data_IF_518068160606
#
_entry.id   IF_518068160606
#
_cell.length_a   1.000
_cell.length_b   1.000
_cell.length_c   1.000
_cell.angle_alpha   90.00
_cell.angle_beta   90.00
_cell.angle_gamma   90.00
#
_symmetry.space_group_name_H-M   'P 1'
#
loop_
_entity.id
_entity.type
_entity.pdbx_description
1 polymer ?
#
# COMPACT_ATOMS: atom_id res chain seq x y z
N UNK A 1 -42.04 -15.97 -22.46
CA UNK A 1 -40.86 -16.38 -21.84
C UNK A 1 -39.55 -16.34 -22.22
N UNK A 2 -39.33 -16.21 -20.29
CA UNK A 2 -38.04 -15.80 -20.71
C UNK A 2 -37.49 -17.08 -20.18
N UNK A 3 -36.55 -17.90 -21.04
CA UNK A 3 -35.91 -19.01 -20.59
C UNK A 3 -34.97 -18.69 -19.63
N UNK A 4 -35.22 -18.78 -18.62
CA UNK A 4 -33.91 -19.12 -17.58
C UNK A 4 -32.83 -20.29 -18.19
N UNK A 5 -32.36 -20.06 -18.42
CA UNK A 5 -31.10 -20.54 -18.56
C UNK A 5 -30.27 -20.77 -17.17
N UNK A 6 -30.69 -22.22 -17.29
CA UNK A 6 -29.31 -22.82 -16.54
C UNK A 6 -27.93 -22.30 -16.26
N UNK A 7 -27.54 -21.63 -15.81
CA UNK A 7 -26.02 -21.50 -16.22
C UNK A 7 -25.38 -22.46 -16.23
N UNK A 8 -24.63 -23.00 -16.90
CA UNK A 8 -23.68 -24.51 -17.52
C UNK A 8 -22.53 -23.84 -16.86
N UNK A 9 -22.29 -25.05 -15.72
CA UNK A 9 -21.10 -25.05 -15.12
C UNK A 9 -19.91 -25.50 -15.98
N UNK A 10 -18.60 -24.81 -16.34
CA UNK A 10 -17.56 -25.48 -16.82
C UNK A 10 -17.15 -26.03 -16.55
N UNK A 11 -17.02 -27.60 -17.45
CA UNK A 11 -15.73 -28.32 -16.49
C UNK A 11 -14.35 -27.91 -16.71
N UNK A 12 -13.73 -28.87 -15.90
CA UNK A 12 -12.34 -28.02 -15.33
C UNK A 12 -11.36 -27.83 -16.49
N UNK A 13 -11.76 -28.88 -17.33
CA UNK A 13 -10.67 -28.88 -18.71
C UNK A 13 -10.98 -27.32 -19.63
N UNK A 14 -12.32 -27.14 -19.91
CA UNK A 14 -13.22 -26.28 -20.78
C UNK A 14 -12.80 -24.90 -19.72
N UNK A 15 -12.82 -24.41 -18.41
CA UNK A 15 -12.21 -23.57 -17.76
C UNK A 15 -10.90 -23.11 -18.26
N UNK A 16 -9.71 -24.35 -18.26
CA UNK A 16 -8.00 -24.41 -18.44
C UNK A 16 -8.06 -23.31 -19.75
N UNK A 17 -8.73 -24.49 -20.83
CA UNK A 17 -8.82 -24.10 -22.68
C UNK A 17 -9.61 -22.36 -22.67
N UNK A 18 -10.36 -22.05 -21.79
CA UNK A 18 -10.79 -20.82 -21.70
C UNK A 18 -9.97 -19.66 -21.34
N UNK A 19 -9.30 -20.31 -19.95
CA UNK A 19 -8.16 -18.98 -19.71
C UNK A 19 -6.72 -19.00 -20.43
N UNK A 20 -6.22 -20.36 -21.00
CA UNK A 20 -5.67 -19.99 -21.81
C UNK A 20 -5.72 -19.52 -23.16
N UNK A 21 -7.42 -19.51 -23.81
CA UNK A 21 -7.78 -18.45 -24.69
C UNK A 21 -7.56 -16.76 -24.74
N UNK A 22 -8.16 -16.98 -23.44
CA UNK A 22 -8.03 -15.54 -22.88
C UNK A 22 -6.81 -14.61 -22.89
N UNK A 23 -5.75 -15.46 -21.97
CA UNK A 23 -4.08 -15.48 -22.11
C UNK A 23 -3.87 -15.13 -23.25
N UNK A 24 -3.85 -15.41 -24.55
CA UNK A 24 -3.66 -15.59 -25.83
C UNK A 24 -4.29 -14.38 -26.05
N UNK A 25 -5.53 -14.24 -26.32
CA UNK A 25 -6.61 -12.90 -26.81
C UNK A 25 -5.56 -12.06 -26.20
N UNK A 26 -4.98 -11.92 -25.50
CA UNK A 26 -4.51 -10.16 -24.95
C UNK A 26 -3.27 -10.22 -25.01
N UNK A 27 -2.42 -10.84 -25.49
CA UNK A 27 -0.89 -10.57 -26.46
C UNK A 27 -0.73 -9.95 -27.49
N UNK A 28 0.51 -9.04 -27.39
CA UNK A 28 0.37 -7.75 -28.43
C UNK A 28 0.08 -8.29 -29.80
N UNK A 29 0.28 -10.16 -30.12
CA UNK A 29 1.02 -10.60 -31.41
C UNK A 29 -0.68 -11.21 -31.97
N UNK A 30 -1.59 -11.39 -30.91
CA UNK A 30 -3.06 -11.88 -31.45
C UNK A 30 -3.79 -10.29 -31.83
N UNK A 31 -3.09 -9.06 -31.53
CA UNK A 31 -4.25 -7.87 -31.23
C UNK A 31 -3.45 -7.06 -32.34
N UNK A 32 -2.80 -7.04 -33.54
CA UNK A 32 -2.23 -6.02 -34.67
C UNK A 32 -3.43 -5.16 -34.77
N UNK A 33 -3.15 -3.90 -33.92
CA UNK A 33 -4.19 -3.00 -34.56
C UNK A 33 -4.61 -2.40 -33.33
N UNK A 34 -4.65 -2.98 -32.05
CA UNK A 34 -5.76 -2.31 -31.12
C UNK A 34 -4.84 -2.15 -30.07
N UNK A 35 -4.93 -0.48 -29.43
CA UNK A 35 -4.48 -0.03 -28.32
C UNK A 35 -4.85 -0.82 -27.09
N UNK A 36 -4.04 -0.40 -26.00
CA UNK A 36 -3.79 -0.88 -25.03
C UNK A 36 -5.16 -0.21 -23.75
N UNK A 37 -5.74 0.85 -24.52
CA UNK A 37 -7.19 1.19 -24.42
C UNK A 37 -8.03 -0.07 -25.09
N UNK A 38 -8.30 -0.57 -26.26
CA UNK A 38 -9.28 -1.16 -26.34
C UNK A 38 -8.76 -2.75 -25.65
N UNK A 39 -7.89 -3.17 -25.69
CA UNK A 39 -7.68 -4.15 -24.61
C UNK A 39 -8.37 -4.15 -23.21
N UNK A 40 -7.95 -3.15 -22.75
CA UNK A 40 -8.98 -2.72 -21.46
C UNK A 40 -9.99 -2.69 -21.12
N UNK A 41 -11.10 -1.95 -22.24
CA UNK A 41 -11.79 -2.04 -22.56
C UNK A 41 -12.88 -3.39 -22.58
N UNK A 42 -12.20 -4.04 -22.98
CA UNK A 42 -12.84 -5.57 -23.65
C UNK A 42 -12.55 -6.60 -22.15
N UNK A 43 -11.52 -6.09 -21.72
CA UNK A 43 -11.25 -6.54 -20.39
C UNK A 43 -12.23 -6.50 -19.32
N UNK A 44 -12.54 -5.01 -18.88
CA UNK A 44 -13.70 -4.53 -18.58
C UNK A 44 -14.63 -5.04 -18.98
N UNK A 45 -15.36 -5.28 -19.87
CA UNK A 45 -16.48 -5.65 -20.23
C UNK A 45 -16.81 -7.49 -20.11
N UNK A 46 -15.40 -8.11 -20.18
CA UNK A 46 -15.60 -9.59 -19.67
C UNK A 46 -15.72 -9.70 -18.44
N UNK A 47 -15.12 -8.93 -17.46
CA UNK A 47 -14.80 -9.12 -15.56
C UNK A 47 -15.27 -7.87 -15.41
N UNK A 48 -17.10 -6.98 -15.49
CA UNK A 48 -17.49 -6.26 -14.99
C UNK A 48 -17.65 -5.94 -13.16
N UNK A 49 -16.77 -5.02 -12.42
CA UNK A 49 -16.84 -5.25 -10.78
C UNK A 49 -17.67 -5.61 -10.63
N UNK A 50 -18.92 -5.50 -11.05
CA UNK A 50 -20.33 -5.49 -10.41
C UNK A 50 -21.12 -7.01 -10.38
N UNK A 51 -20.28 -7.96 -11.31
CA UNK A 51 -20.51 -9.47 -11.32
C UNK A 51 -19.57 -10.49 -10.63
N UNK A 52 -19.70 -10.49 -9.21
CA UNK A 52 -19.23 -11.42 -8.25
C UNK A 52 -18.82 -12.57 -9.08
N UNK A 53 -19.88 -13.61 -9.52
CA UNK A 53 -19.69 -14.80 -10.20
C UNK A 53 -18.36 -14.67 -11.47
N UNK A 54 -18.10 -13.76 -11.82
CA UNK A 54 -17.29 -13.81 -12.77
C UNK A 54 -15.00 -13.63 -11.93
N UNK A 55 -15.64 -13.29 -10.99
CA UNK A 55 -14.54 -12.65 -9.66
C UNK A 55 -13.78 -14.10 -9.83
N UNK A 56 -14.19 -15.29 -9.26
CA UNK A 56 -13.15 -16.41 -9.92
C UNK A 56 -12.70 -16.99 -10.40
N UNK A 57 -13.31 -17.01 -11.41
CA UNK A 57 -12.87 -17.07 -13.06
C UNK A 57 -11.53 -16.02 -13.36
N UNK A 58 -11.58 -14.69 -12.41
CA UNK A 58 -10.57 -13.33 -12.62
C UNK A 58 -9.52 -14.05 -12.07
N UNK A 59 -9.65 -14.06 -10.39
CA UNK A 59 -8.87 -14.85 -9.43
C UNK A 59 -7.76 -15.77 -10.40
N UNK A 60 -7.96 -16.90 -10.97
CA UNK A 60 -7.41 -17.98 -11.59
C UNK A 60 -6.73 -17.22 -12.96
N UNK A 61 -7.55 -16.50 -13.80
CA UNK A 61 -6.69 -15.85 -14.74
C UNK A 61 -5.55 -15.35 -14.75
N UNK A 62 -5.72 -14.72 -13.58
CA UNK A 62 -4.63 -13.69 -12.29
C UNK A 62 -3.45 -14.49 -12.12
N UNK A 63 -3.40 -15.57 -11.52
CA UNK A 63 -3.11 -16.55 -10.78
C UNK A 63 -1.74 -17.18 -11.84
N UNK A 64 -2.87 -17.55 -13.02
CA UNK A 64 -1.99 -18.06 -14.74
C UNK A 64 -1.30 -17.24 -15.47
N UNK A 65 -1.61 -15.81 -15.39
CA UNK A 65 -1.23 -14.99 -15.77
C UNK A 65 0.39 -14.56 -15.33
N UNK A 66 0.15 -14.59 -13.60
CA UNK A 66 1.42 -14.13 -12.63
C UNK A 66 2.37 -15.85 -13.04
N UNK A 67 1.77 -16.86 -13.09
CA UNK A 67 2.78 -18.01 -14.02
C UNK A 67 3.39 -18.37 -14.69
N UNK A 68 2.64 -17.58 -15.81
CA UNK A 68 3.10 -17.70 -17.28
C UNK A 68 3.92 -16.48 -17.52
N UNK A 69 3.96 -15.77 -16.74
CA UNK A 69 4.25 -14.07 -16.87
C UNK A 69 3.33 -13.02 -17.94
N UNK A 70 2.75 -13.14 -17.96
CA UNK A 70 1.67 -12.94 -19.14
C UNK A 70 1.07 -11.10 -18.80
N UNK A 71 2.32 -10.13 -19.13
CA UNK A 71 2.25 -8.89 -18.39
C UNK A 71 0.77 -8.03 -19.12
N UNK A 72 0.38 -8.38 -20.11
CA UNK A 72 -0.85 -7.68 -20.83
C UNK A 72 -2.19 -7.96 -20.02
N UNK A 73 -2.33 -8.94 -19.75
CA UNK A 73 -3.57 -9.32 -18.86
C UNK A 73 -3.22 -9.24 -17.56
N UNK A 74 -1.89 -9.12 -16.91
CA UNK A 74 -1.78 -7.81 -15.67
C UNK A 74 -2.23 -6.99 -15.81
N UNK A 75 -1.32 -6.26 -16.58
CA UNK A 75 -1.51 -4.65 -16.80
C UNK A 75 -2.87 -4.02 -17.06
N UNK A 76 -3.87 -5.05 -17.71
CA UNK A 76 -5.63 -5.09 -17.61
C UNK A 76 -5.83 -5.09 -16.28
N UNK A 77 -5.62 -6.02 -15.54
CA UNK A 77 -6.05 -6.30 -13.94
C UNK A 77 -5.38 -5.36 -13.24
N UNK A 78 -4.74 -4.28 -13.41
CA UNK A 78 -3.99 -3.23 -12.60
C UNK A 78 -4.67 -2.89 -12.31
N UNK A 79 -5.83 -2.47 -13.51
CA UNK A 79 -7.01 -1.45 -13.63
C UNK A 79 -8.11 -2.05 -12.54
N UNK A 80 -8.35 -3.02 -12.93
CA UNK A 80 -9.48 -3.71 -12.41
C UNK A 80 -9.22 -3.56 -10.62
N UNK A 81 -8.21 -4.40 -10.31
CA UNK A 81 -7.55 -4.60 -9.24
C UNK A 81 -7.90 -2.99 -7.77
N UNK A 82 -7.90 -1.71 -8.55
CA UNK A 82 -7.89 -0.74 -7.39
C UNK A 82 -9.50 -0.92 -6.91
N UNK A 83 -10.44 -1.61 -7.32
CA UNK A 83 -11.81 -1.53 -7.74
C UNK A 83 -12.25 -2.82 -6.35
N UNK A 84 -11.52 -4.23 -6.33
CA UNK A 84 -12.17 -5.48 -6.00
C UNK A 84 -10.88 -5.76 -5.20
N UNK A 85 -11.33 -5.73 -3.49
CA UNK A 85 -10.72 -6.52 -2.36
C UNK A 85 -11.06 -8.13 -2.63
N UNK A 86 -12.10 -8.39 -3.39
CA UNK A 86 -12.24 -9.38 -3.76
C UNK A 86 -11.41 -10.67 -4.24
N UNK A 87 -10.57 -9.48 -5.27
CA UNK A 87 -9.21 -10.60 -6.18
C UNK A 87 -8.24 -10.55 -5.49
N UNK A 88 -7.86 -9.40 -4.56
CA UNK A 88 -7.10 -9.35 -3.83
C UNK A 88 -6.90 -10.30 -2.45
N UNK A 89 -7.84 -10.88 -2.29
CA UNK A 89 -8.38 -11.79 -1.36
C UNK A 89 -7.93 -13.06 -1.86
N UNK A 90 -8.47 -13.46 -3.19
CA UNK A 90 -8.15 -14.14 -4.00
C UNK A 90 -6.87 -15.11 -4.13
N UNK A 91 -6.38 -13.64 -4.25
CA UNK A 91 -5.02 -14.36 -4.90
C UNK A 91 -3.96 -14.19 -3.32
N UNK A 92 -4.32 -13.72 -2.27
CA UNK A 92 -3.95 -13.93 -1.21
C UNK A 92 -3.53 -14.98 -0.60
N UNK A 93 -5.36 -15.58 -0.59
CA UNK A 93 -5.82 -17.44 0.03
C UNK A 93 -4.51 -18.01 -1.14
N UNK A 94 -4.77 -18.11 -2.52
CA UNK A 94 -3.81 -18.95 -3.52
C UNK A 94 -2.35 -19.26 -2.98
N UNK A 95 -1.93 -17.91 -3.33
CA UNK A 95 -0.21 -17.43 -3.21
C UNK A 95 0.07 -18.14 -1.38
N UNK A 96 -0.52 -17.23 -0.44
CA UNK A 96 0.45 -16.96 0.92
C UNK A 96 -0.43 -18.11 2.28
N UNK A 97 -1.35 -18.38 1.71
CA UNK A 97 -2.46 -19.13 2.61
C UNK A 97 -2.53 -21.04 2.33
N UNK A 98 -2.76 -21.18 0.88
CA UNK A 98 -3.31 -22.41 0.38
C UNK A 98 -1.74 -22.94 -0.28
N UNK A 99 -1.09 -22.30 -0.88
CA UNK A 99 0.15 -22.67 -1.40
C UNK A 99 1.18 -21.80 -1.28
N UNK A 100 1.85 -21.53 0.42
CA UNK A 100 3.13 -20.81 0.51
C UNK A 100 4.55 -20.88 -0.50
N UNK A 101 4.43 -22.31 -1.19
CA UNK A 101 5.65 -22.36 -2.04
C UNK A 101 5.28 -21.72 -3.38
N UNK A 102 4.34 -21.32 -3.43
CA UNK A 102 4.62 -20.45 -5.01
C UNK A 102 4.48 -18.59 -5.02
N UNK A 103 4.46 -18.52 -3.61
CA UNK A 103 5.78 -17.12 -3.23
C UNK A 103 6.67 -16.91 -4.20
N UNK A 104 7.58 -17.96 -4.65
CA UNK A 104 8.69 -18.23 -4.96
C UNK A 104 8.08 -17.31 -6.93
N UNK A 105 7.04 -17.87 -7.47
CA UNK A 105 6.63 -17.06 -8.60
C UNK A 105 5.94 -15.67 -8.75
N UNK A 106 6.40 -14.88 -7.70
CA UNK A 106 5.61 -13.55 -7.21
C UNK A 106 6.79 -12.41 -7.22
N UNK A 107 8.16 -12.98 -6.95
CA UNK A 107 9.55 -12.44 -6.90
C UNK A 107 9.45 -11.81 -8.28
N UNK A 108 9.59 -11.61 -9.18
CA UNK A 108 9.76 -10.58 -10.24
C UNK A 108 8.41 -9.90 -10.80
N UNK A 109 7.34 -9.90 -9.90
CA UNK A 109 5.79 -9.48 -10.34
C UNK A 109 6.75 -7.73 -9.84
N UNK A 110 6.74 -7.06 -9.31
CA UNK A 110 7.24 -5.48 -9.31
C UNK A 110 7.82 -5.38 -10.28
N UNK A 111 9.01 -5.82 -10.89
CA UNK A 111 9.61 -5.67 -12.50
C UNK A 111 8.83 -6.01 -13.28
N UNK A 112 7.99 -6.78 -13.38
CA UNK A 112 7.44 -7.53 -14.47
C UNK A 112 5.92 -6.56 -14.83
N UNK A 113 4.83 -6.15 -13.48
CA UNK A 113 4.34 -5.73 -14.01
C UNK A 113 3.42 -4.42 -12.69
N UNK A 114 4.60 -3.72 -12.79
CA UNK A 114 4.74 -2.90 -11.40
C UNK A 114 3.19 -1.61 -11.17
N UNK A 115 2.29 -1.35 -12.14
CA UNK A 115 1.16 -0.93 -12.15
C UNK A 115 0.51 -1.84 -11.30
N UNK A 116 -0.01 -3.60 -11.61
CA UNK A 116 -0.50 -4.08 -10.89
C UNK A 116 0.18 -4.65 -9.96
N UNK A 117 1.12 -4.68 -9.38
CA UNK A 117 1.66 -4.46 -7.91
C UNK A 117 1.50 -4.00 -7.02
N UNK A 118 1.73 -2.51 -7.29
CA UNK A 118 1.20 -0.92 -6.64
C UNK A 118 -0.42 -1.58 -6.06
N UNK A 119 -1.06 -1.58 -7.11
CA UNK A 119 -2.34 -1.32 -7.25
C UNK A 119 -3.33 -3.10 -6.26
N UNK A 120 -2.15 -3.85 -6.05
CA UNK A 120 -2.75 -5.36 -5.34
C UNK A 120 -1.82 -5.13 -3.91
N UNK A 121 -0.82 -4.08 -3.75
CA UNK A 121 -0.59 -3.13 -2.05
C UNK A 121 -1.35 -2.72 -1.60
N UNK A 122 -2.29 -1.56 -2.48
CA UNK A 122 -2.97 -1.53 -2.13
C UNK A 122 -4.56 -1.81 -1.59
N UNK A 123 -5.13 -2.71 -2.53
CA UNK A 123 -6.28 -3.51 -2.00
C UNK A 123 -5.46 -4.33 -0.58
N UNK A 124 -4.49 -4.53 -0.93
CA UNK A 124 -4.05 -5.83 0.11
C UNK A 124 -4.00 -5.05 1.52
N UNK A 125 -3.02 -3.59 1.75
CA UNK A 125 -3.40 -3.09 3.13
C UNK A 125 -4.24 -2.65 2.84
N UNK A 126 -5.78 -2.26 2.61
CA UNK A 126 -7.07 -2.41 2.95
C UNK A 126 -7.55 -3.06 3.74
N UNK A 127 -7.10 -4.47 2.55
CA UNK A 127 -7.92 -5.51 3.19
C UNK A 127 -7.80 -5.52 4.87
N UNK A 128 -6.46 -5.44 4.94
CA UNK A 128 -5.77 -5.81 6.65
C UNK A 128 -5.56 -4.72 7.65
N UNK A 129 -6.11 -3.25 7.14
CA UNK A 129 -6.55 -2.30 7.81
C UNK A 129 -7.47 -2.02 8.49
N UNK A 130 -8.45 -2.72 7.49
CA UNK A 130 -10.21 -2.66 7.84
C UNK A 130 -10.58 -3.36 8.65
N UNK A 131 -10.12 -3.72 10.37
CA UNK A 131 -11.14 -4.72 10.98
C UNK A 131 -11.91 -3.82 11.35
N UNK A 132 -12.78 -5.10 12.40
CA UNK A 132 -14.07 -4.66 12.65
C UNK A 132 -14.35 -3.54 13.89
N UNK A 133 -15.29 -3.19 14.22
CA UNK A 133 -15.58 -2.35 15.44
C UNK A 133 -14.77 -2.51 16.91
N UNK A 134 -14.31 -4.01 17.40
CA UNK A 134 -13.36 -3.75 17.90
C UNK A 134 -11.41 -4.41 17.62
N UNK A 135 -10.95 -4.52 16.24
CA UNK A 135 -10.00 -4.48 16.43
C UNK A 135 -8.98 -3.84 15.09
N UNK A 136 -8.47 -3.02 15.19
CA UNK A 136 -8.15 -1.87 14.91
C UNK A 136 -7.12 -2.09 13.35
N UNK A 137 -6.62 -2.81 14.08
CA UNK A 137 -5.27 -3.68 13.06
C UNK A 137 -6.09 -5.28 12.49
N UNK A 138 -5.73 -5.80 11.42
CA UNK A 138 -6.21 -7.41 11.16
C UNK A 138 -4.86 -7.76 10.47
N UNK A 139 -3.83 -7.88 11.29
CA UNK A 139 -2.39 -8.03 10.65
C UNK A 139 -2.30 -9.36 9.62
N UNK A 140 -1.51 -8.51 8.49
CA UNK A 140 -1.26 -9.68 7.30
C UNK A 140 -1.02 -11.41 7.31
N UNK A 141 -0.74 -12.21 7.39
CA UNK A 141 0.54 -13.53 6.99
C UNK A 141 1.40 -12.75 6.97
N UNK A 142 2.60 -13.71 7.90
CA UNK A 142 3.85 -13.47 7.99
C UNK A 142 4.34 -13.57 6.47
N UNK A 143 4.49 -14.46 5.64
CA UNK A 143 4.56 -14.74 4.11
C UNK A 143 4.49 -13.51 3.53
N UNK A 144 3.03 -12.62 3.68
CA UNK A 144 2.71 -11.82 2.90
C UNK A 144 3.30 -10.57 3.36
N UNK A 145 3.59 -10.23 4.41
CA UNK A 145 4.14 -8.97 5.13
C UNK A 145 5.92 -9.08 4.61
N UNK A 146 6.69 -10.31 4.81
CA UNK A 146 7.94 -10.88 4.27
C UNK A 146 8.16 -10.22 2.74
N UNK A 147 6.95 -10.85 1.72
CA UNK A 147 7.12 -10.52 0.17
C UNK A 147 7.17 -8.94 0.01
N UNK A 148 6.24 -8.08 0.89
CA UNK A 148 5.68 -6.90 0.73
C UNK A 148 6.64 -6.30 1.23
N UNK A 149 7.39 -6.10 2.35
CA UNK A 149 8.62 -6.08 2.55
C UNK A 149 9.61 -6.23 1.97
N UNK A 150 10.05 -6.86 1.22
CA UNK A 150 11.45 -7.51 0.34
C UNK A 150 10.61 -6.65 -1.21
N UNK A 151 9.46 -6.66 -1.53
CA UNK A 151 9.02 -5.67 -2.63
C UNK A 151 9.70 -4.00 -2.59
N UNK A 152 8.96 -3.61 -1.24
CA UNK A 152 8.95 -2.54 -1.48
C UNK A 152 10.58 -1.79 -1.17
N UNK A 153 11.49 -2.60 -0.13
CA UNK A 153 12.62 -2.37 0.09
C UNK A 153 13.66 -2.60 -1.43
N UNK A 154 13.53 -3.76 -2.31
CA UNK A 154 13.97 -3.64 -3.61
C UNK A 154 13.56 -2.80 -4.73
N UNK A 155 12.07 -2.59 -4.55
CA UNK A 155 11.63 -1.80 -5.80
C UNK A 155 11.12 -0.26 -4.87
N UNK A 156 12.74 1.03 -4.54
CA UNK A 156 11.71 1.73 -3.88
C UNK A 156 10.73 2.94 -4.67
N UNK A 157 10.53 2.67 -6.57
CA UNK A 157 9.93 3.06 -7.03
C UNK A 157 8.07 2.63 -7.12
N UNK A 158 7.96 1.54 -6.55
CA UNK A 158 6.84 0.36 -6.68
C UNK A 158 5.54 0.96 -6.15
N UNK A 159 5.75 1.85 -5.19
CA UNK A 159 4.26 2.04 -4.29
C UNK A 159 4.10 3.70 -4.69
N UNK A 160 4.72 4.12 -6.44
CA UNK A 160 4.45 5.40 -7.18
C UNK A 160 3.83 4.85 -8.24
N UNK A 161 4.22 3.62 -8.63
CA UNK A 161 3.77 3.06 -9.75
C UNK A 161 2.26 3.27 -10.54
N UNK A 162 1.59 2.64 -9.25
CA UNK A 162 0.14 3.02 -9.86
C UNK A 162 -0.23 4.43 -10.27
N UNK A 163 0.35 5.60 -9.82
CA UNK A 163 0.41 6.96 -10.52
C UNK A 163 0.81 7.54 -11.86
N UNK A 164 1.78 6.25 -12.88
CA UNK A 164 2.11 6.76 -13.31
C UNK A 164 1.33 6.02 -14.38
N UNK A 165 0.01 5.26 -14.28
CA UNK A 165 -0.99 4.71 -15.09
C UNK A 165 -1.86 5.88 -15.34
N UNK A 166 -2.06 6.48 -16.49
CA UNK A 166 -2.67 7.96 -17.92
C UNK A 166 -4.40 7.42 -17.49
N UNK A 167 -4.79 5.81 -17.53
CA UNK A 167 -6.44 5.34 -17.73
C UNK A 167 -6.47 5.69 -15.64
N UNK A 168 -6.13 5.71 -15.05
CA UNK A 168 -6.41 5.45 -13.32
C UNK A 168 -6.86 7.43 -13.05
N UNK A 169 -8.14 6.87 -12.66
CA UNK A 169 -9.09 8.39 -12.43
C UNK A 169 -8.52 9.03 -11.18
N UNK A 170 -8.54 7.88 -10.01
CA UNK A 170 -8.73 8.35 -8.92
C UNK A 170 -7.44 7.20 -7.92
N UNK A 171 -6.08 7.33 -8.39
CA UNK A 171 -5.22 6.80 -8.01
C UNK A 171 -5.03 6.37 -5.90
N UNK A 172 -5.30 5.99 -5.48
CA UNK A 172 -4.51 5.21 -4.30
C UNK A 172 -3.58 4.65 -4.08
N UNK A 173 -2.52 5.19 -3.82
CA UNK A 173 -0.69 4.67 -3.29
C UNK A 173 -0.97 3.70 -2.21
N UNK A 174 -0.31 3.03 -2.35
CA UNK A 174 -0.01 1.81 -1.19
C UNK A 174 0.31 2.34 0.12
N UNK A 175 1.35 3.67 -0.21
CA UNK A 175 1.91 4.01 1.03
C UNK A 175 0.72 3.77 2.49
N UNK A 176 -0.57 5.13 2.21
CA UNK A 176 -1.23 5.46 3.50
C UNK A 176 -1.25 3.70 4.08
N UNK A 177 -1.55 2.37 3.55
CA UNK A 177 -2.57 1.63 4.35
C UNK A 177 -1.01 0.83 4.93
N UNK A 178 0.13 0.76 4.20
CA UNK A 178 1.40 -0.04 4.18
C UNK A 178 1.99 1.19 5.92
N UNK A 179 1.77 2.45 5.89
CA UNK A 179 2.19 3.00 6.96
C UNK A 179 1.61 2.68 8.22
N UNK A 180 -0.42 2.44 7.82
CA UNK A 180 -0.84 2.18 9.11
C UNK A 180 -0.97 0.92 9.28
N UNK A 181 -0.21 -0.17 8.76
CA UNK A 181 0.14 -1.45 9.25
C UNK A 181 1.18 -1.27 9.96
N UNK A 182 2.42 -0.36 9.85
CA UNK A 182 3.83 -0.05 10.44
C UNK A 182 3.50 0.64 12.03
N UNK A 183 2.71 1.90 11.71
CA UNK A 183 2.17 2.48 12.96
C UNK A 183 1.47 1.87 13.81
N UNK A 184 0.53 1.47 13.34
CA UNK A 184 -0.05 0.52 14.26
C UNK A 184 0.01 -0.73 14.87
N UNK A 185 0.71 -1.59 14.36
CA UNK A 185 2.03 -3.05 14.86
C UNK A 185 2.55 -2.75 15.92
N UNK A 186 2.87 -1.97 16.96
CA UNK A 186 3.81 -1.88 18.32
C UNK A 186 2.30 -1.79 19.26
N UNK A 187 1.42 -1.28 18.84
CA UNK A 187 0.13 -1.39 19.93
C UNK A 187 -0.34 -2.49 19.56
N UNK A 188 -0.58 -3.04 18.03
CA UNK A 188 -1.02 -4.29 18.72
C UNK A 188 -0.34 -5.62 19.32
N UNK A 189 1.07 -5.99 18.67
CA UNK A 189 2.10 -6.58 19.45
C UNK A 189 1.80 -6.35 21.39
N UNK A 190 1.97 -5.03 21.63
CA UNK A 190 1.91 -4.96 23.03
C UNK A 190 1.39 -6.21 23.93
N UNK A 191 1.91 -6.32 24.62
CA UNK A 191 1.98 -7.63 25.41
C UNK A 191 1.28 -9.28 24.85
N UNK A 192 1.60 -9.25 23.75
CA UNK A 192 1.67 -10.28 23.12
C UNK A 192 3.34 -11.62 22.96
N UNK A 193 3.07 -12.60 22.83
CA UNK A 193 4.37 -12.77 23.81
C UNK A 193 4.70 -13.11 21.43
N UNK A 194 4.64 -13.06 20.81
CA UNK A 194 5.22 -13.28 19.01
C UNK A 194 6.14 -11.64 18.96
N UNK A 195 6.05 -10.97 20.08
CA UNK A 195 6.66 -9.62 19.35
C UNK A 195 7.83 -9.49 18.73
N UNK A 196 9.13 -10.08 18.83
CA UNK A 196 10.19 -9.38 18.32
C UNK A 196 10.15 -9.71 17.33
N UNK A 197 10.07 -11.05 16.08
CA UNK A 197 10.07 -11.02 14.78
C UNK A 197 9.43 -10.11 13.73
N UNK A 198 7.89 -10.64 14.56
CA UNK A 198 7.13 -8.78 13.38
C UNK A 198 7.79 -7.80 13.38
N UNK A 199 8.25 -7.40 15.21
CA UNK A 199 8.48 -6.38 15.27
C UNK A 199 9.33 -5.57 13.95
N UNK A 200 10.57 -6.61 14.09
CA UNK A 200 11.64 -6.36 13.17
C UNK A 200 11.10 -6.18 11.58
N UNK A 201 10.37 -7.00 10.91
CA UNK A 201 9.49 -6.52 10.04
C UNK A 201 8.91 -5.65 9.46
N UNK A 202 8.08 -4.91 10.15
CA UNK A 202 7.28 -3.89 10.33
C UNK A 202 8.36 -2.48 10.49
N UNK A 203 9.42 -2.75 11.35
CA UNK A 203 9.81 -1.68 11.25
C UNK A 203 11.35 -1.35 9.68
N UNK A 204 11.22 -2.43 8.94
CA UNK A 204 12.12 -2.77 7.51
C UNK A 204 10.95 -2.08 6.49
N UNK A 205 9.57 -2.69 6.69
CA UNK A 205 8.86 -2.08 5.64
C UNK A 205 8.83 -0.61 6.25
N UNK A 206 8.59 -0.06 7.56
CA UNK A 206 8.33 1.61 7.38
C UNK A 206 9.40 1.81 6.66
N UNK A 207 11.00 1.44 7.17
CA UNK A 207 12.33 2.46 6.80
C UNK A 207 12.09 2.30 4.90
N UNK A 208 12.04 1.07 4.47
CA UNK A 208 11.22 1.31 3.04
C UNK A 208 10.51 2.38 2.14
N UNK A 209 9.64 2.21 3.09
CA UNK A 209 8.47 3.27 2.85
C UNK A 209 8.83 4.77 2.50
N UNK A 210 9.72 4.83 3.98
CA UNK A 210 10.09 6.24 3.99
C UNK A 210 11.09 6.69 2.93
N UNK A 211 12.40 5.27 2.60
CA UNK A 211 13.24 5.73 1.96
C UNK A 211 12.68 5.89 0.00
N UNK A 212 11.93 5.36 0.04
CA UNK A 212 10.80 5.07 -1.22
C UNK A 212 10.10 6.80 -1.33
N UNK A 213 9.74 7.17 -0.48
CA UNK A 213 9.36 8.87 -0.57
C UNK A 213 10.19 9.50 -0.55
N UNK A 214 11.42 9.52 -0.19
CA UNK A 214 12.55 10.45 -0.03
C UNK A 214 13.43 9.99 -1.70
N UNK A 215 13.54 9.04 -2.08
CA UNK A 215 14.48 9.00 -3.25
C UNK A 215 13.31 9.28 -4.98
N UNK A 216 12.13 8.89 -4.70
CA UNK A 216 11.44 9.05 -5.75
C UNK A 216 9.63 10.08 -5.52
N UNK A 217 9.52 10.33 -4.05
CA UNK A 217 8.55 11.10 -4.57
C UNK A 217 8.27 12.84 -5.13
N UNK A 218 9.65 13.27 -4.42
CA UNK A 218 8.97 14.98 -4.99
C UNK A 218 9.28 14.86 -6.33
N UNK A 219 9.81 14.25 -7.62
CA UNK A 219 9.24 14.77 -8.85
C UNK A 219 7.78 14.40 -9.45
N UNK A 220 7.63 13.35 -8.63
CA UNK A 220 5.74 13.16 -8.17
C UNK A 220 4.90 13.86 -8.07
N UNK A 221 5.03 14.48 -6.99
CA UNK A 221 4.44 15.44 -6.17
C UNK A 221 4.53 16.76 -7.02
N UNK A 222 5.67 17.22 -7.68
CA UNK A 222 5.84 18.36 -8.54
C UNK A 222 4.87 18.07 -9.74
N UNK A 223 4.19 17.25 -10.29
CA UNK A 223 3.65 17.01 -11.60
C UNK A 223 1.68 17.03 -11.36
N UNK A 224 1.81 17.48 -10.18
CA UNK A 224 0.44 17.90 -9.29
C UNK A 224 -0.40 16.50 -8.89
N UNK A 225 0.34 15.66 -9.08
CA UNK A 225 -0.25 14.01 -8.66
C UNK A 225 -0.28 13.86 -7.04
N UNK A 226 -0.90 13.81 -6.61
CA UNK A 226 -1.44 13.31 -5.30
C UNK A 226 -0.93 11.88 -4.75
N UNK A 227 0.51 11.95 -3.55
CA UNK A 227 0.46 10.00 -3.34
C UNK A 227 0.15 10.25 -2.50
N UNK A 228 -0.13 11.21 -1.61
CA UNK A 228 -0.61 10.64 -0.07
C UNK A 228 -1.94 12.24 -0.10
N UNK A 229 -3.22 11.79 0.45
CA UNK A 229 -3.98 12.96 0.62
C UNK A 229 -4.13 12.94 2.16
N UNK A 230 -4.23 14.03 2.82
CA UNK A 230 -4.31 14.11 4.25
C UNK A 230 -5.61 13.56 4.85
N UNK A 231 -6.72 13.12 4.00
CA UNK A 231 -7.59 12.49 4.60
C UNK A 231 -6.87 11.00 5.26
N UNK A 232 -6.14 10.50 4.22
CA UNK A 232 -5.47 9.13 4.73
C UNK A 232 -4.96 9.10 5.40
N UNK A 233 -3.68 9.95 5.47
CA UNK A 233 -3.63 10.29 7.22
C UNK A 233 -3.88 10.47 8.61
N UNK A 234 -4.61 11.27 8.08
CA UNK A 234 -6.09 11.87 9.65
C UNK A 234 -6.71 10.21 9.63
N UNK A 235 -6.98 9.33 9.33
CA UNK A 235 -7.59 8.35 9.16
C UNK A 235 -7.05 7.27 10.08
N UNK A 236 -5.98 7.82 10.19
CA UNK A 236 -4.58 6.90 11.30
C UNK A 236 -5.13 7.02 12.65
N UNK A 237 -5.54 8.61 12.84
CA UNK A 237 -5.18 9.45 14.23
C UNK A 237 -6.62 8.57 15.42
N UNK A 238 -7.83 8.43 14.60
CA UNK A 238 -8.93 7.55 15.28
C UNK A 238 -8.63 6.37 16.03
N UNK A 239 -8.14 5.58 15.07
CA UNK A 239 -7.32 4.03 15.85
C UNK A 239 -6.00 4.43 16.63
N UNK A 240 -5.40 5.08 16.85
CA UNK A 240 -4.66 5.66 17.94
C UNK A 240 -4.91 6.01 18.98
N UNK A 241 -5.58 7.09 19.08
CA UNK A 241 -6.31 7.46 20.34
C UNK A 241 -7.10 6.26 20.80
N UNK A 242 -7.78 5.25 20.59
CA UNK A 242 -8.42 4.61 20.65
C UNK A 242 -7.50 3.47 21.34
N UNK A 243 -6.51 2.83 20.77
CA UNK A 243 -5.75 1.94 21.33
C UNK A 243 -4.87 2.63 22.43
N UNK A 244 -4.18 3.81 22.11
CA UNK A 244 -3.75 4.05 23.30
C UNK A 244 -4.17 3.99 24.39
N UNK A 245 -5.48 4.49 24.77
CA UNK A 245 -6.38 3.90 26.42
C UNK A 245 -6.29 2.72 26.74
N UNK A 246 -6.59 1.83 25.66
CA UNK A 246 -6.27 0.49 25.91
C UNK A 246 -5.10 -0.48 25.82
N UNK A 247 -3.73 -0.05 25.54
CA UNK A 247 -2.84 -0.10 25.81
C UNK A 247 -1.90 0.34 26.69
N UNK A 248 -1.72 1.35 26.70
CA UNK A 248 -1.33 2.35 28.04
C UNK A 248 -0.99 1.38 29.42
N UNK A 249 -1.94 0.77 29.71
CA UNK A 249 -2.28 0.10 30.82
C UNK A 249 -1.47 -1.20 30.66
N UNK A 250 -0.78 -2.00 29.86
CA UNK A 250 0.06 -3.22 29.72
C UNK A 250 1.20 -2.73 30.06
N UNK A 251 1.76 -4.11 30.33
CA UNK A 251 3.64 -4.13 30.21
C UNK A 251 3.58 -3.58 28.88
N UNK A 252 4.52 -2.35 28.87
CA UNK A 252 5.59 -2.33 27.85
C UNK A 252 4.91 -1.00 26.55
N UNK A 253 3.33 -0.98 27.13
CA UNK A 253 2.14 0.09 26.80
C UNK A 253 3.05 1.32 26.03
N UNK A 254 3.52 1.98 27.47
CA UNK A 254 4.17 3.24 26.84
C UNK A 254 5.16 2.77 25.66
N UNK A 255 5.79 2.27 25.91
CA UNK A 255 6.61 2.17 24.57
C UNK A 255 6.20 1.87 23.35
N UNK A 256 5.51 1.18 23.48
CA UNK A 256 4.33 0.56 22.14
C UNK A 256 3.91 1.95 21.65
N UNK A 257 3.08 3.04 22.91
CA UNK A 257 2.84 3.93 22.02
C UNK A 257 3.51 4.67 21.57
N UNK A 258 4.78 5.33 22.32
CA UNK A 258 6.28 6.37 22.18
C UNK A 258 6.16 5.58 20.19
N UNK A 259 6.56 4.20 20.24
CA UNK A 259 7.04 3.97 19.40
C UNK A 259 6.24 4.16 17.98
N UNK A 260 4.71 3.49 18.08
CA UNK A 260 3.78 3.94 17.15
C UNK A 260 3.60 5.71 16.91
N UNK A 261 3.58 6.39 17.60
CA UNK A 261 3.65 8.19 17.60
C UNK A 261 4.90 8.19 16.76
N UNK A 262 6.14 8.00 17.20
CA UNK A 262 7.59 7.90 16.58
C UNK A 262 7.50 7.84 14.88
N UNK A 263 6.92 6.27 14.62
CA UNK A 263 6.74 6.18 12.96
C UNK A 263 5.03 6.84 12.52
N UNK A 264 4.61 7.47 13.14
CA UNK A 264 3.49 8.60 12.71
C UNK A 264 4.50 9.71 12.34
N UNK A 265 5.19 10.11 12.99
CA UNK A 265 5.57 11.38 13.16
C UNK A 265 6.47 11.97 11.81
N UNK A 266 7.18 10.65 11.82
CA UNK A 266 8.71 10.29 10.62
C UNK A 266 7.49 10.30 9.39
N UNK A 267 6.58 9.47 8.90
CA UNK A 267 5.67 9.39 8.12
C UNK A 267 5.22 10.69 7.62
N UNK A 268 4.65 11.50 8.29
CA UNK A 268 4.63 12.85 8.13
C UNK A 268 4.99 13.88 8.05
N UNK A 269 6.35 14.05 8.83
CA UNK A 269 7.43 14.53 8.46
C UNK A 269 7.81 14.62 7.02
N UNK A 270 8.67 13.19 6.51
CA UNK A 270 9.03 13.06 5.32
C UNK A 270 8.15 13.04 4.10
N UNK A 271 6.37 13.05 4.20
CA UNK A 271 5.60 12.55 3.58
C UNK A 271 5.29 14.40 3.07
N UNK A 272 5.50 15.57 3.97
CA UNK A 272 5.79 16.87 4.29
C UNK A 272 6.67 17.18 3.17
N UNK A 273 7.64 16.67 3.63
CA UNK A 273 9.12 17.59 3.33
C UNK A 273 9.47 16.95 1.99
N UNK A 274 8.66 15.72 1.34
CA UNK A 274 9.03 15.34 -0.07
C UNK A 274 7.76 16.05 -0.85
N UNK A 275 6.74 16.95 -0.17
CA UNK A 275 5.68 17.37 -0.73
C UNK A 275 4.57 16.17 -1.51
N UNK A 276 5.20 14.90 -0.45
CA UNK A 276 3.77 13.81 -0.88
C UNK A 276 2.48 13.74 -0.21
N UNK A 277 2.53 14.30 0.85
CA UNK A 277 1.22 14.59 1.15
C UNK A 277 0.72 16.30 0.86
N UNK A 278 -0.56 15.77 0.00
CA UNK A 278 -1.41 16.76 -0.47
C UNK A 278 -2.90 16.76 0.49
N UNK A 279 -3.44 18.13 0.49
CA UNK A 279 -4.76 18.31 1.11
C UNK A 279 -4.50 19.87 1.82
N UNK A 280 -5.76 19.98 2.92
CA UNK A 280 -5.56 20.89 4.14
C UNK A 280 -4.63 20.10 5.07
N UNK A 281 -3.68 20.91 4.64
CA UNK A 281 -2.58 20.82 6.16
C UNK A 281 -3.10 21.45 7.01
N UNK A 282 -3.66 22.23 7.71
CA UNK A 282 -4.06 22.48 8.53
C UNK A 282 -4.52 21.51 9.44
N UNK A 283 -5.91 21.59 9.08
CA UNK A 283 -6.35 20.27 9.40
C UNK A 283 -5.58 18.90 9.77
N UNK A 284 -4.98 18.45 8.98
CA UNK A 284 -4.23 17.36 9.63
C UNK A 284 -3.43 17.96 10.94
N UNK A 285 -2.74 18.93 10.86
CA UNK A 285 -2.08 19.25 12.06
C UNK A 285 -2.93 19.20 13.74
N UNK A 286 -4.09 20.10 12.91
CA UNK A 286 -5.12 20.04 14.21
C UNK A 286 -5.71 18.61 14.50
N UNK A 287 -5.45 17.73 13.45
CA UNK A 287 -6.25 16.30 13.79
C UNK A 287 -4.77 15.87 14.49
N UNK A 288 -3.69 15.89 14.54
CA UNK A 288 -2.24 15.49 15.17
C UNK A 288 -2.22 16.16 16.44
N UNK A 289 -2.61 16.98 16.94
CA UNK A 289 -2.62 17.91 18.23
C UNK A 289 -3.79 17.15 18.88
N UNK A 290 -4.71 16.05 18.53
CA UNK A 290 -5.50 15.40 19.70
C UNK A 290 -4.72 14.52 20.07
N UNK A 291 -3.75 13.83 19.48
CA UNK A 291 -3.18 12.39 20.02
C UNK A 291 -2.40 13.09 21.14
N UNK A 292 -1.55 11.31 22.07
CA UNK A 292 -1.35 11.86 23.22
C UNK A 292 -0.02 13.12 23.43
N UNK A 293 0.01 13.64 24.45
CA UNK A 293 1.69 14.24 24.31
C UNK A 293 3.15 13.54 24.23
N UNK A 294 3.50 14.17 22.63
CA UNK A 294 4.72 13.28 22.28
C UNK A 294 5.82 13.90 21.48
N UNK A 295 7.23 14.06 22.39
CA UNK A 295 7.83 15.29 21.60
C UNK A 295 8.32 15.38 20.51
N UNK A 296 8.43 14.25 19.75
CA UNK A 296 8.64 14.21 18.45
C UNK A 296 7.70 14.14 17.18
N UNK A 297 6.76 14.42 18.06
CA UNK A 297 4.99 14.36 17.04
C UNK A 297 5.20 16.33 17.06
N UNK A 298 5.26 16.80 18.59
CA UNK A 298 4.97 18.12 18.22
C UNK A 298 6.08 19.09 18.20
N UNK A 299 7.61 18.62 17.51
CA UNK A 299 8.47 19.25 17.19
C UNK A 299 8.21 19.51 15.47
N UNK A 300 7.64 18.45 14.91
CA UNK A 300 7.15 18.35 14.08
C UNK A 300 6.07 19.27 13.28
N UNK A 301 4.96 19.21 14.11
CA UNK A 301 3.83 19.95 14.09
C UNK A 301 4.01 21.09 14.11
N UNK A 302 5.07 21.97 15.17
CA UNK A 302 5.68 23.06 15.33
C UNK A 302 6.22 23.54 13.90
N UNK A 303 7.63 22.69 13.80
CA UNK A 303 8.34 23.28 12.42
C UNK A 303 7.03 23.69 11.66
N UNK A 304 6.24 22.46 11.13
CA UNK A 304 5.14 23.19 9.97
C UNK A 304 4.59 23.60 10.32
N UNK A 305 3.97 24.21 11.28
CA UNK A 305 3.24 25.67 11.72
C UNK A 305 4.02 26.77 11.35
N UNK A 306 5.37 27.13 11.49
CA UNK A 306 6.61 27.85 11.09
C UNK A 306 6.36 28.07 10.04
N UNK A 307 6.23 26.74 9.21
CA UNK A 307 6.45 26.63 7.68
C UNK A 307 5.29 27.56 6.77
N UNK A 308 4.49 27.15 7.53
CA UNK A 308 3.13 27.55 7.40
C UNK A 308 2.66 29.30 7.31
N UNK A 309 3.28 29.34 8.26
CA UNK A 309 2.89 31.16 8.59
C UNK A 309 4.19 32.05 7.27
N UNK A 310 5.11 31.17 7.21
CA UNK A 310 5.96 32.15 6.50
C UNK A 310 5.76 31.83 4.87
N UNK A 311 4.92 31.38 4.41
CA UNK A 311 4.76 31.42 3.02
C UNK A 311 5.89 31.10 1.98
N UNK A 312 6.54 30.42 2.84
CA UNK A 312 7.87 29.90 2.15
C UNK A 312 8.01 28.05 1.57
N UNK A 313 7.35 28.52 0.57
CA UNK A 313 7.64 27.38 -0.16
C UNK A 313 9.37 26.28 0.05
N UNK A 314 9.05 25.30 0.16
CA UNK A 314 10.34 24.22 1.76
C UNK A 314 11.65 24.86 0.37
N UNK A 315 12.63 26.04 1.55
CA UNK A 315 13.89 25.74 0.80
C UNK A 315 14.64 24.50 1.03
N UNK A 316 15.54 24.15 -0.06
CA UNK A 316 16.12 23.04 0.15
C UNK A 316 17.19 22.04 1.31
N UNK A 317 17.12 22.81 2.52
CA UNK A 317 18.08 22.67 3.47
C UNK A 317 17.50 22.09 4.59
N UNK A 318 16.38 22.26 4.85
CA UNK A 318 15.93 22.02 6.12
C UNK A 318 15.54 20.32 6.99
N UNK A 319 16.90 19.94 7.89
CA UNK A 319 16.88 19.36 9.24
C UNK A 319 15.26 18.22 9.43
N UNK A 320 16.19 16.81 8.72
CA UNK A 320 14.81 15.68 9.13
C UNK A 320 15.69 15.16 10.87
N UNK A 321 14.06 15.41 11.45
CA UNK A 321 14.59 15.36 12.99
C UNK A 321 14.00 13.61 13.18
N UNK A 322 15.35 13.44 13.49
CA UNK A 322 15.16 11.75 13.60
C UNK A 322 15.32 11.79 15.18
N UNK A 323 14.00 10.51 15.44
CA UNK A 323 14.03 10.54 16.87
C UNK A 323 14.52 8.92 16.92
N UNK A 324 15.77 8.96 17.80
CA UNK A 324 16.75 7.89 18.29
C UNK A 324 15.82 6.68 18.98
N UNK A 325 15.10 6.31 18.18
CA UNK A 325 14.41 4.70 18.51
C UNK A 325 15.16 3.49 18.03
N UNK A 326 15.83 2.81 19.52
CA UNK A 326 16.62 2.21 19.24
C UNK A 326 16.86 0.46 18.13
N UNK A 327 16.13 0.74 17.23
CA UNK A 327 16.11 -0.43 16.12
C UNK A 327 15.75 0.30 14.83
N UNK A 328 15.57 1.59 14.44
CA UNK A 328 15.71 2.13 13.03
C UNK A 328 16.30 3.52 12.99
N UNK A 329 17.45 3.21 12.75
CA UNK A 329 18.80 4.31 12.59
C UNK A 329 17.82 4.84 10.68
N UNK A 330 18.04 6.01 10.61
CA UNK A 330 17.69 6.73 9.43
C UNK A 330 17.92 8.26 9.64
N UNK A 331 19.60 8.15 9.45
CA UNK A 331 20.39 9.41 9.22
C UNK A 331 19.98 9.51 7.71
N UNK A 332 18.62 10.87 7.17
CA UNK A 332 19.11 11.50 5.94
C UNK A 332 19.82 13.12 6.72
N UNK A 333 20.96 12.87 6.03
CA UNK A 333 21.70 13.97 6.11
C UNK A 333 21.93 14.63 4.73
N UNK A 334 21.79 15.88 4.23
CA UNK A 334 21.82 16.58 3.69
C UNK A 334 22.77 16.32 2.78
N UNK A 335 23.19 16.36 1.05
CA UNK A 335 24.34 16.27 0.42
C UNK A 335 25.08 17.21 0.63
N UNK A 336 25.14 18.47 0.97
CA UNK A 336 25.78 19.23 1.00
C UNK A 336 25.80 20.53 2.83
N UNK A 337 27.01 19.67 3.27
CA UNK A 337 27.72 20.50 4.60
C UNK A 337 29.01 19.87 4.54
N UNK A 338 30.18 21.01 4.34
CA UNK A 338 31.47 20.94 4.45
C UNK A 338 31.64 20.15 5.94
N UNK A 339 33.20 19.49 6.09
CA UNK A 339 33.31 18.48 7.00
C UNK A 339 33.73 19.46 8.47
#
# INVERSE_FOLDING_TARGET
>A
MKADRVPVKLGCIQELQLLEALCDFFKPSYTSGNSDTTRNLVFMALFPPSLAERSRLLVKLVSMAISTKNVPVLAATGIWMQFSLNLAEGLVKDYFVLVPKAVSGLQDLPQLAPHFTANFLTSVAEMYSSGDKRQVLNPPPNTLLEVVTQWVSDNPPLCLAALLNKMATAVTTPFVGLFKWCILSPLYYCGRTSSTEHSTLYSHLHLALLESLVRCGKPLASNGKTVISVQHVVSIVDPLIRWYKEVEKLPDGSKAVELALDRLAQAVQIGLFTGCIAGDKEELLKMLDTLPEHRVLKLVIKKQRELLTQNMDILEDDVIIVSDTSQTRMVIMSPDLPR
#
